data_IF_214362408470
#
_entry.id   IF_214362408470
#
_cell.length_a   1.000
_cell.length_b   1.000
_cell.length_c   1.000
_cell.angle_alpha   90.00
_cell.angle_beta   90.00
_cell.angle_gamma   90.00
#
_symmetry.space_group_name_H-M   'P 1'
#
loop_
_entity.id
_entity.type
_entity.pdbx_description
1 polymer ?
#
# COMPACT_ATOMS: atom_id res chain seq x y z
N UNK A 1 86.45 -86.00 -6.70
CA UNK A 1 87.92 -86.80 -7.18
C UNK A 1 88.02 -88.06 -6.41
N UNK A 2 89.24 -89.03 -7.23
CA UNK A 2 89.64 -90.28 -6.46
C UNK A 2 88.76 -91.43 -6.84
N UNK A 3 89.06 -92.12 -8.52
CA UNK A 3 90.81 -91.88 -8.83
C UNK A 3 92.01 -92.25 -8.08
N UNK A 4 92.44 -93.13 -8.02
CA UNK A 4 92.43 -94.49 -9.30
C UNK A 4 93.71 -95.10 -9.45
N UNK A 5 93.24 -96.25 -9.97
CA UNK A 5 94.85 -97.11 -11.18
C UNK A 5 94.94 -97.80 -9.55
N UNK A 6 94.47 -99.55 -10.09
CA UNK A 6 94.75 -100.24 -11.52
C UNK A 6 96.35 -100.33 -11.25
N UNK A 7 96.49 -101.90 -11.20
CA UNK A 7 97.94 -102.06 -11.89
C UNK A 7 98.18 -103.28 -12.83
N UNK A 8 98.21 -102.48 -13.69
CA UNK A 8 98.75 -103.15 -15.63
C UNK A 8 99.54 -104.50 -15.20
N UNK A 9 99.30 -105.06 -16.37
CA UNK A 9 100.34 -106.64 -16.31
C UNK A 9 101.59 -106.71 -17.09
N UNK A 10 101.80 -107.74 -17.36
CA UNK A 10 102.50 -108.41 -18.92
C UNK A 10 104.33 -108.56 -17.81
N UNK A 11 104.46 -109.81 -17.59
CA UNK A 11 105.34 -110.90 -17.46
C UNK A 11 105.58 -111.49 -18.91
N UNK A 12 106.56 -111.59 -19.58
CA UNK A 12 106.56 -111.84 -20.71
C UNK A 12 107.70 -113.11 -21.18
N UNK A 13 106.98 -113.89 -21.79
CA UNK A 13 108.01 -114.98 -22.28
C UNK A 13 109.32 -115.39 -22.12
N UNK A 14 109.81 -116.67 -22.43
CA UNK A 14 110.88 -117.00 -22.79
C UNK A 14 112.19 -117.86 -21.64
N UNK A 15 112.15 -118.93 -21.13
CA UNK A 15 112.45 -120.15 -22.14
C UNK A 15 113.82 -120.20 -22.49
N UNK A 16 114.25 -121.37 -22.49
CA UNK A 16 116.01 -122.60 -23.25
C UNK A 16 116.79 -122.43 -21.52
N UNK A 17 117.29 -123.31 -21.24
CA UNK A 17 117.84 -124.19 -20.30
C UNK A 17 119.05 -123.28 -19.13
N UNK A 18 119.21 -123.63 -18.17
CA UNK A 18 119.51 -122.84 -17.20
C UNK A 18 120.93 -123.29 -16.61
N UNK A 19 121.69 -122.15 -16.82
CA UNK A 19 123.28 -122.57 -16.33
C UNK A 19 122.83 -121.20 -15.11
N UNK A 20 124.58 -121.18 -14.41
CA UNK A 20 124.51 -120.67 -13.00
C UNK A 20 124.68 -119.12 -12.73
N UNK A 21 124.74 -119.16 -14.04
CA UNK A 21 125.02 -117.14 -13.94
C UNK A 21 123.57 -116.67 -14.06
N UNK A 22 122.45 -117.06 -14.45
CA UNK A 22 121.39 -116.88 -14.57
C UNK A 22 120.82 -116.10 -12.79
N UNK A 23 121.80 -116.96 -11.44
CA UNK A 23 121.40 -116.33 -10.01
C UNK A 23 122.29 -115.20 -10.04
N UNK A 24 123.31 -114.85 -10.35
CA UNK A 24 124.32 -113.74 -10.32
C UNK A 24 123.55 -112.43 -10.89
N UNK A 25 122.41 -112.53 -11.52
CA UNK A 25 121.88 -111.45 -11.65
C UNK A 25 120.69 -110.76 -10.96
N UNK A 26 120.40 -111.88 -10.17
CA UNK A 26 119.52 -112.18 -9.06
C UNK A 26 119.66 -111.28 -7.70
N UNK A 27 121.15 -112.24 -7.81
CA UNK A 27 122.04 -111.66 -6.17
C UNK A 27 122.02 -109.80 -6.60
N UNK A 28 122.58 -109.25 -7.67
CA UNK A 28 122.48 -108.17 -7.75
C UNK A 28 121.22 -107.32 -7.77
N UNK A 29 120.22 -107.20 -8.18
CA UNK A 29 118.18 -107.27 -8.27
C UNK A 29 118.36 -107.33 -6.60
N UNK A 30 118.47 -108.54 -6.00
CA UNK A 30 118.34 -108.48 -4.23
C UNK A 30 119.25 -107.78 -3.58
N UNK A 31 120.55 -107.41 -3.89
CA UNK A 31 121.54 -106.34 -2.82
C UNK A 31 121.16 -105.04 -3.35
N UNK A 32 120.92 -104.74 -4.37
CA UNK A 32 119.84 -103.30 -4.73
C UNK A 32 118.74 -102.92 -4.11
N UNK A 33 118.04 -104.53 -4.33
CA UNK A 33 116.89 -103.68 -3.39
C UNK A 33 116.26 -103.80 -1.95
N UNK A 34 117.77 -104.31 -1.65
CA UNK A 34 117.98 -104.57 -0.02
C UNK A 34 118.52 -102.95 0.58
N UNK A 35 119.35 -102.91 -0.32
CA UNK A 35 119.76 -101.18 0.01
C UNK A 35 119.11 -100.05 -0.54
N UNK A 36 117.97 -100.35 -1.50
CA UNK A 36 116.95 -99.42 -1.57
C UNK A 36 116.08 -99.28 -0.48
N UNK A 37 115.76 -100.64 0.47
CA UNK A 37 114.72 -100.74 1.59
C UNK A 37 115.73 -100.52 3.25
N UNK A 38 116.37 -100.55 2.67
CA UNK A 38 117.38 -99.66 3.88
C UNK A 38 117.22 -98.34 3.91
N UNK A 39 117.53 -97.45 2.43
CA UNK A 39 117.43 -96.12 2.55
C UNK A 39 115.54 -95.67 2.64
N UNK A 40 115.08 -96.44 2.39
CA UNK A 40 113.44 -96.08 2.67
C UNK A 40 112.89 -96.26 4.14
N UNK A 41 113.24 -97.57 4.50
CA UNK A 41 113.23 -97.50 6.28
C UNK A 41 113.80 -96.36 6.78
N UNK A 42 115.01 -95.82 6.64
CA UNK A 42 115.34 -94.71 7.01
C UNK A 42 115.02 -93.29 6.51
N UNK A 43 114.12 -93.16 5.75
CA UNK A 43 113.32 -92.14 5.38
C UNK A 43 112.01 -92.23 6.62
N UNK A 44 111.86 -93.18 6.33
CA UNK A 44 110.78 -93.41 7.42
C UNK A 44 110.97 -93.77 9.04
N UNK A 45 111.74 -93.84 9.24
CA UNK A 45 112.48 -93.60 10.69
C UNK A 45 112.74 -92.23 10.62
N UNK A 46 113.25 -91.20 10.13
CA UNK A 46 113.18 -89.61 10.04
C UNK A 46 112.05 -88.74 9.68
N UNK A 47 110.85 -89.68 9.28
CA UNK A 47 109.73 -88.96 8.72
C UNK A 47 108.36 -89.32 10.18
N UNK A 48 108.85 -90.87 10.32
CA UNK A 48 107.63 -90.96 11.73
C UNK A 48 108.59 -91.43 12.81
N UNK A 49 109.48 -91.73 12.84
CA UNK A 49 110.22 -92.26 14.21
C UNK A 49 110.10 -90.48 15.50
N UNK A 50 110.04 -89.49 14.88
CA UNK A 50 110.27 -88.99 16.36
C UNK A 50 108.74 -88.45 16.65
N UNK A 51 107.73 -89.21 16.87
CA UNK A 51 106.65 -88.70 16.76
C UNK A 51 105.48 -88.58 18.24
N UNK A 52 106.49 -89.41 19.16
CA UNK A 52 105.70 -89.32 20.74
C UNK A 52 106.16 -87.93 21.51
N UNK A 53 107.17 -87.36 21.19
CA UNK A 53 107.12 -86.01 22.08
C UNK A 53 106.92 -84.89 21.11
N UNK A 54 106.55 -85.01 19.72
CA UNK A 54 105.49 -84.19 18.96
C UNK A 54 104.74 -83.99 18.91
N UNK A 55 103.74 -85.11 19.04
CA UNK A 55 102.68 -85.50 19.09
C UNK A 55 101.81 -85.01 20.44
N UNK A 56 102.33 -85.56 21.54
CA UNK A 56 101.98 -84.88 22.83
C UNK A 56 102.26 -83.62 23.15
N UNK A 57 103.39 -82.58 22.41
CA UNK A 57 102.77 -81.19 22.94
C UNK A 57 101.96 -80.32 21.36
N UNK A 58 101.91 -80.84 20.46
CA UNK A 58 100.95 -80.87 19.44
C UNK A 58 99.48 -81.21 20.14
N UNK A 59 99.22 -81.79 20.98
CA UNK A 59 98.25 -82.49 21.75
C UNK A 59 97.80 -81.49 22.69
N UNK A 60 98.61 -80.81 23.74
CA UNK A 60 98.40 -80.08 24.73
C UNK A 60 98.52 -78.21 23.85
N UNK A 61 98.85 -78.31 22.99
CA UNK A 61 99.08 -77.17 21.63
C UNK A 61 97.53 -77.11 20.99
N UNK A 62 96.90 -77.91 20.92
CA UNK A 62 95.24 -78.01 20.36
C UNK A 62 94.38 -77.95 21.64
N UNK A 63 94.76 -78.98 23.05
CA UNK A 63 93.80 -78.42 24.06
C UNK A 63 94.11 -77.35 24.31
N UNK A 64 95.00 -76.52 24.54
CA UNK A 64 94.69 -75.13 25.12
C UNK A 64 94.40 -73.98 24.59
N UNK A 65 94.24 -74.53 23.05
CA UNK A 65 93.43 -73.85 21.80
C UNK A 65 91.94 -74.03 21.75
N UNK A 66 91.65 -75.26 22.17
CA UNK A 66 90.01 -75.61 21.97
C UNK A 66 89.68 -75.10 23.43
N UNK A 67 90.09 -75.06 24.60
CA UNK A 67 89.70 -74.36 26.01
C UNK A 67 90.22 -72.57 25.41
N UNK A 68 90.53 -72.07 24.76
CA UNK A 68 90.26 -70.91 24.37
C UNK A 68 89.50 -70.57 23.87
N UNK A 69 89.32 -71.34 22.72
CA UNK A 69 88.01 -71.16 21.65
C UNK A 69 87.00 -71.72 22.03
N UNK A 70 86.93 -72.62 23.34
CA UNK A 70 85.48 -72.85 23.52
C UNK A 70 84.99 -71.91 24.83
N UNK A 71 85.94 -71.22 25.84
CA UNK A 71 85.83 -69.87 26.45
C UNK A 71 85.31 -68.66 25.84
N UNK A 72 86.12 -68.41 24.63
CA UNK A 72 85.58 -67.78 23.71
C UNK A 72 84.47 -67.79 22.85
N UNK A 73 83.44 -68.95 22.84
CA UNK A 73 82.78 -69.42 21.98
C UNK A 73 81.43 -69.75 23.19
N UNK A 74 81.79 -69.71 24.60
CA UNK A 74 80.82 -69.60 25.46
C UNK A 74 80.54 -67.75 26.19
N UNK A 75 81.48 -67.26 25.92
CA UNK A 75 82.38 -66.00 26.23
C UNK A 75 80.68 -65.21 25.33
N UNK A 76 80.84 -65.44 23.49
CA UNK A 76 80.42 -64.61 22.66
C UNK A 76 78.70 -65.49 22.88
N UNK A 77 78.51 -66.68 23.06
CA UNK A 77 77.23 -66.85 23.46
C UNK A 77 76.36 -66.42 24.06
N UNK A 78 76.80 -66.34 25.60
CA UNK A 78 76.76 -65.36 27.00
C UNK A 78 76.32 -63.80 25.98
N UNK A 79 77.11 -63.18 25.69
CA UNK A 79 77.07 -62.16 25.27
C UNK A 79 75.52 -61.97 24.21
N UNK A 80 75.82 -63.03 23.03
CA UNK A 80 74.78 -62.76 22.41
C UNK A 80 73.15 -62.99 22.74
N UNK A 81 73.20 -63.95 24.19
CA UNK A 81 71.91 -63.99 25.02
C UNK A 81 71.80 -62.73 25.35
N UNK A 82 73.01 -61.87 25.88
CA UNK A 82 72.80 -60.82 26.34
C UNK A 82 71.74 -59.90 25.46
N UNK A 83 72.39 -59.21 24.19
CA UNK A 83 72.34 -58.92 23.35
C UNK A 83 70.64 -59.26 22.75
N UNK A 84 70.07 -60.64 22.62
CA UNK A 84 69.15 -60.87 22.18
C UNK A 84 67.89 -60.32 22.93
N UNK A 85 68.42 -60.69 24.30
CA UNK A 85 67.56 -60.26 25.63
C UNK A 85 66.84 -58.31 25.12
N UNK A 86 68.22 -57.40 25.42
CA UNK A 86 68.55 -56.53 25.16
C UNK A 86 67.53 -55.76 23.78
N UNK A 87 67.95 -56.52 22.56
CA UNK A 87 67.12 -56.29 21.54
C UNK A 87 65.72 -56.43 21.50
N UNK A 88 65.23 -58.06 22.53
CA UNK A 88 63.73 -57.82 22.86
C UNK A 88 63.14 -56.92 23.41
N UNK A 89 63.45 -56.09 24.72
CA UNK A 89 63.06 -55.61 25.33
C UNK A 89 63.19 -54.13 24.86
N UNK A 90 64.08 -53.67 23.71
CA UNK A 90 63.86 -52.45 22.70
C UNK A 90 62.78 -52.70 22.50
N UNK A 91 62.65 -53.80 21.56
CA UNK A 91 61.53 -54.31 20.51
C UNK A 91 59.75 -53.77 21.20
N UNK A 92 59.82 -54.43 22.37
CA UNK A 92 58.84 -54.20 23.33
C UNK A 92 58.57 -53.09 23.86
N UNK A 93 59.36 -52.19 24.11
CA UNK A 93 59.20 -51.02 24.55
C UNK A 93 58.83 -49.79 23.38
N UNK A 94 59.85 -50.12 21.85
CA UNK A 94 59.14 -49.84 21.36
C UNK A 94 57.89 -49.55 20.62
N UNK A 95 57.49 -51.15 20.52
CA UNK A 95 55.75 -50.99 20.31
C UNK A 95 55.00 -50.60 21.35
N UNK A 96 55.21 -50.33 22.51
CA UNK A 96 53.93 -49.75 23.42
C UNK A 96 54.16 -48.46 23.55
N UNK A 97 55.82 -47.85 23.05
CA UNK A 97 55.84 -46.04 22.61
C UNK A 97 55.17 -45.75 21.47
N UNK A 98 55.21 -46.79 20.28
CA UNK A 98 54.12 -46.72 19.05
C UNK A 98 52.45 -47.18 19.50
N UNK A 99 52.39 -47.66 20.23
CA UNK A 99 50.62 -47.78 20.78
C UNK A 99 50.54 -46.38 21.54
N UNK A 100 50.99 -46.00 22.46
CA UNK A 100 50.99 -44.71 22.42
C UNK A 100 50.93 -43.76 22.11
N UNK A 101 51.32 -43.48 20.90
CA UNK A 101 51.79 -42.66 20.26
C UNK A 101 50.32 -42.73 19.08
N UNK A 102 50.28 -43.83 19.11
CA UNK A 102 49.02 -44.05 18.30
C UNK A 102 47.40 -43.57 19.06
N UNK A 103 47.36 -43.88 20.26
CA UNK A 103 46.34 -43.25 21.12
C UNK A 103 46.79 -41.93 21.24
N UNK A 104 47.86 -41.38 21.78
CA UNK A 104 47.53 -39.70 22.01
C UNK A 104 46.98 -38.89 20.77
N UNK A 105 47.79 -39.28 19.67
CA UNK A 105 46.99 -38.90 18.38
C UNK A 105 45.89 -39.59 17.90
N UNK A 106 45.17 -39.79 18.20
CA UNK A 106 43.42 -40.49 18.07
C UNK A 106 42.59 -39.42 19.34
N UNK A 107 43.23 -39.44 20.29
CA UNK A 107 42.87 -38.03 21.34
C UNK A 107 43.04 -36.98 21.37
N UNK A 108 43.86 -36.52 20.31
CA UNK A 108 44.28 -35.17 19.83
C UNK A 108 43.40 -34.84 18.42
N UNK A 109 43.15 -35.86 17.44
CA UNK A 109 42.20 -35.80 16.36
C UNK A 109 41.19 -35.70 16.95
N UNK A 110 40.73 -36.52 17.67
CA UNK A 110 39.15 -35.93 18.98
C UNK A 110 38.88 -34.82 20.02
N UNK A 111 39.98 -34.24 20.01
CA UNK A 111 39.82 -32.92 20.86
C UNK A 111 39.74 -31.90 19.48
N UNK A 112 40.63 -31.86 18.51
CA UNK A 112 40.38 -30.83 17.58
C UNK A 112 38.66 -30.90 16.78
N UNK A 113 38.28 -32.21 16.62
CA UNK A 113 37.33 -32.51 15.84
C UNK A 113 35.98 -31.82 17.33
N UNK A 114 36.31 -31.70 18.03
CA UNK A 114 35.31 -31.21 19.25
C UNK A 114 35.20 -29.57 19.31
N UNK A 115 36.82 -29.14 19.55
CA UNK A 115 37.55 -27.84 19.17
C UNK A 115 36.40 -27.30 17.92
N UNK A 116 36.27 -27.77 16.34
CA UNK A 116 35.83 -27.47 15.62
C UNK A 116 34.11 -27.29 15.56
N UNK A 117 33.80 -28.02 16.79
CA UNK A 117 32.32 -28.33 16.76
C UNK A 117 31.85 -27.11 17.59
N UNK A 118 32.83 -26.48 18.63
CA UNK A 118 32.70 -26.10 19.48
C UNK A 118 32.66 -24.53 18.25
N UNK A 119 33.65 -24.37 17.88
CA UNK A 119 33.64 -22.95 17.20
C UNK A 119 32.16 -23.11 16.18
N UNK A 120 32.03 -24.06 15.65
CA UNK A 120 30.71 -23.83 14.74
C UNK A 120 29.56 -23.77 15.69
N UNK A 121 29.42 -23.68 16.44
CA UNK A 121 28.69 -23.71 17.59
C UNK A 121 27.97 -22.75 18.31
N UNK A 122 29.38 -21.88 18.49
CA UNK A 122 29.86 -20.00 19.26
C UNK A 122 29.55 -19.71 18.06
N UNK A 123 30.12 -19.59 16.48
CA UNK A 123 29.13 -19.03 15.57
C UNK A 123 28.12 -18.58 15.16
N UNK A 124 27.26 -19.86 15.46
CA UNK A 124 25.99 -20.02 15.53
C UNK A 124 24.65 -19.42 16.38
N UNK A 125 25.43 -19.50 17.94
CA UNK A 125 25.18 -18.65 19.25
C UNK A 125 25.40 -17.30 18.92
N UNK A 126 26.20 -16.89 18.46
CA UNK A 126 26.40 -15.14 17.91
C UNK A 126 25.79 -14.85 16.57
N UNK A 127 25.10 -16.00 15.72
CA UNK A 127 24.21 -15.13 14.88
C UNK A 127 22.82 -15.54 15.29
N UNK A 128 22.31 -16.88 16.42
CA UNK A 128 20.76 -16.39 16.97
C UNK A 128 21.07 -14.97 17.73
N UNK A 129 21.98 -14.72 18.85
CA UNK A 129 21.93 -13.77 19.44
C UNK A 129 21.75 -12.22 18.29
N UNK A 130 21.99 -12.27 17.51
CA UNK A 130 21.94 -11.02 16.67
C UNK A 130 20.58 -11.18 15.85
N UNK A 131 20.21 -12.27 15.60
CA UNK A 131 18.19 -12.46 14.93
C UNK A 131 17.77 -12.24 16.26
N UNK A 132 17.97 -12.47 17.48
CA UNK A 132 16.91 -12.06 18.32
C UNK A 132 17.34 -10.34 19.02
N UNK A 133 18.48 -9.72 19.06
CA UNK A 133 18.33 -8.77 19.01
C UNK A 133 17.75 -7.41 18.15
N UNK A 134 17.79 -8.23 16.81
CA UNK A 134 16.84 -7.46 15.70
C UNK A 134 15.38 -7.77 15.78
N UNK A 135 14.91 -8.98 16.24
CA UNK A 135 13.64 -9.01 16.23
C UNK A 135 13.10 -8.19 17.73
N UNK A 136 13.69 -8.19 18.82
CA UNK A 136 13.60 -6.73 20.27
C UNK A 136 13.63 -5.99 19.51
N UNK A 137 14.51 -5.03 18.60
CA UNK A 137 14.40 -3.97 18.15
C UNK A 137 13.46 -3.67 16.87
N UNK A 138 12.78 -4.56 16.38
CA UNK A 138 10.75 -4.41 15.67
C UNK A 138 10.27 -4.96 16.77
N UNK A 139 9.94 -5.47 17.42
CA UNK A 139 8.71 -5.62 18.33
C UNK A 139 8.97 -4.09 19.00
N UNK A 140 9.70 -3.68 19.59
CA UNK A 140 9.65 -2.14 20.09
C UNK A 140 9.36 -1.08 19.28
N UNK A 141 9.45 -1.16 17.95
CA UNK A 141 9.53 -0.12 17.30
C UNK A 141 8.07 -0.59 16.50
N UNK A 142 7.41 -1.57 16.63
CA UNK A 142 5.64 -2.05 16.40
C UNK A 142 4.93 -1.66 17.53
N UNK A 143 5.66 -1.71 19.09
CA UNK A 143 5.03 -0.96 20.23
C UNK A 143 5.12 0.61 19.93
N UNK A 144 6.00 0.93 19.38
CA UNK A 144 5.59 2.56 19.80
C UNK A 144 5.03 3.03 18.43
N UNK A 145 5.25 2.66 17.19
CA UNK A 145 4.55 2.74 16.03
C UNK A 145 2.44 2.76 16.37
N UNK A 146 2.17 1.27 17.53
CA UNK A 146 1.13 1.12 17.66
C UNK A 146 0.33 1.79 18.56
N UNK A 147 1.34 2.59 19.39
CA UNK A 147 0.69 3.67 20.56
C UNK A 147 0.61 4.78 19.55
N UNK A 148 1.12 4.94 18.48
CA UNK A 148 0.72 6.54 17.79
C UNK A 148 -0.38 6.21 16.92
N UNK A 149 -0.72 4.70 16.21
CA UNK A 149 -1.81 4.86 15.44
C UNK A 149 -2.71 5.15 16.40
N UNK A 150 -2.63 4.38 17.80
CA UNK A 150 -4.02 4.35 18.78
C UNK A 150 -4.32 5.79 18.95
N UNK A 151 -3.25 6.90 19.23
CA UNK A 151 -3.64 8.11 19.37
C UNK A 151 -4.56 8.52 18.23
N UNK A 152 -3.74 8.49 16.91
CA UNK A 152 -4.30 9.40 15.91
C UNK A 152 -5.73 8.59 15.83
N UNK A 153 -5.82 7.37 16.18
CA UNK A 153 -7.61 6.58 15.86
C UNK A 153 -8.37 7.22 17.14
N UNK A 154 -7.67 7.59 18.20
CA UNK A 154 -8.79 8.36 19.06
C UNK A 154 -8.92 9.87 18.81
N UNK A 155 -7.74 10.28 18.73
CA UNK A 155 -8.01 11.94 18.01
C UNK A 155 -9.04 11.76 16.60
N UNK A 156 -9.11 10.58 15.60
CA UNK A 156 -10.01 10.99 14.54
C UNK A 156 -11.80 10.56 15.23
N UNK A 157 -11.90 9.49 16.22
CA UNK A 157 -13.02 9.36 16.69
C UNK A 157 -13.50 10.55 17.09
N UNK A 158 -12.93 11.42 17.97
CA UNK A 158 -13.02 12.46 18.72
C UNK A 158 -13.85 13.40 17.30
N UNK A 159 -12.57 13.70 16.67
CA UNK A 159 -13.12 14.20 15.13
C UNK A 159 -14.79 13.79 14.59
N UNK A 160 -14.76 12.54 14.06
CA UNK A 160 -15.67 12.29 13.56
C UNK A 160 -16.91 12.45 14.78
N UNK A 161 -16.81 12.22 16.23
CA UNK A 161 -18.14 12.43 17.27
C UNK A 161 -18.30 13.93 16.83
N UNK A 162 -17.56 14.93 16.80
CA UNK A 162 -17.96 16.37 16.58
C UNK A 162 -18.67 16.92 15.31
N UNK A 163 -17.88 16.12 14.02
CA UNK A 163 -19.04 16.22 13.07
C UNK A 163 -20.26 15.46 12.79
N UNK A 164 -20.52 14.25 13.96
CA UNK A 164 -21.60 13.64 14.16
C UNK A 164 -22.90 15.04 14.55
N UNK A 165 -22.19 15.36 15.83
CA UNK A 165 -23.20 16.57 16.35
C UNK A 165 -23.29 17.65 15.82
N UNK A 166 -22.24 18.03 14.90
CA UNK A 166 -22.79 19.31 14.14
C UNK A 166 -23.75 18.82 12.91
N UNK A 167 -23.83 17.76 12.77
CA UNK A 167 -24.34 17.29 11.02
C UNK A 167 -25.80 16.85 11.67
N UNK A 168 -25.89 16.51 13.30
CA UNK A 168 -26.89 16.59 13.70
C UNK A 168 -28.18 17.68 13.93
N UNK A 169 -27.24 18.48 14.48
CA UNK A 169 -27.53 19.98 14.80
C UNK A 169 -28.05 21.17 13.63
N UNK A 170 -27.74 20.71 12.15
CA UNK A 170 -27.94 21.35 11.19
C UNK A 170 -29.02 20.34 10.55
N UNK A 171 -29.22 18.77 10.74
CA UNK A 171 -30.15 18.24 10.42
C UNK A 171 -31.60 18.74 11.24
N UNK A 172 -31.53 19.03 12.45
CA UNK A 172 -32.63 19.22 12.86
C UNK A 172 -32.78 20.40 12.70
N UNK A 173 -32.21 21.59 12.37
CA UNK A 173 -32.32 22.87 12.23
C UNK A 173 -32.77 22.88 10.39
N UNK A 174 -32.83 22.38 9.53
CA UNK A 174 -33.12 21.85 8.32
C UNK A 174 -34.74 21.28 8.60
N UNK A 175 -34.57 20.29 9.04
CA UNK A 175 -35.94 19.69 9.36
C UNK A 175 -37.16 21.29 9.92
N UNK A 176 -36.40 21.86 10.98
CA UNK A 176 -37.47 22.80 10.88
C UNK A 176 -37.87 24.14 10.23
N UNK A 177 -36.95 24.26 9.23
CA UNK A 177 -37.22 24.93 7.91
C UNK A 177 -37.93 24.24 6.79
N UNK A 178 -37.95 23.36 6.32
CA UNK A 178 -38.75 22.45 5.95
C UNK A 178 -40.11 22.09 6.27
N UNK A 179 -40.00 22.42 7.93
CA UNK A 179 -41.77 21.79 8.54
C UNK A 179 -42.29 23.68 8.34
N UNK A 180 -41.85 24.51 8.66
CA UNK A 180 -42.52 26.01 8.20
C UNK A 180 -42.48 25.94 7.11
N UNK A 181 -41.22 25.85 5.82
CA UNK A 181 -42.02 25.92 4.49
C UNK A 181 -43.37 25.32 4.03
N UNK A 182 -43.26 23.96 4.59
CA UNK A 182 -44.29 22.77 4.36
C UNK A 182 -45.51 23.85 4.53
N UNK A 183 -45.56 24.14 5.97
CA UNK A 183 -46.90 24.77 6.44
C UNK A 183 -46.95 26.44 5.92
N UNK A 184 -46.45 26.97 5.28
CA UNK A 184 -46.07 28.31 4.37
C UNK A 184 -46.91 28.17 3.39
N UNK A 185 -46.16 26.98 2.32
CA UNK A 185 -46.74 26.25 1.30
C UNK A 185 -48.02 25.87 1.50
N UNK A 186 -48.35 25.22 2.49
CA UNK A 186 -50.29 24.77 2.84
C UNK A 186 -50.93 25.94 2.69
N UNK A 187 -50.60 27.10 3.76
CA UNK A 187 -51.23 27.89 4.15
C UNK A 187 -51.86 29.19 2.76
N UNK A 188 -50.49 28.92 1.74
CA UNK A 188 -50.58 29.83 0.04
C UNK A 188 -51.34 29.02 -0.54
N UNK A 189 -51.31 27.15 -0.34
CA UNK A 189 -51.98 26.71 -1.20
C UNK A 189 -53.75 26.71 -1.01
N UNK A 190 -54.36 26.75 0.43
CA UNK A 190 -56.12 26.76 0.64
C UNK A 190 -56.18 28.53 -0.08
N UNK A 191 -55.23 29.21 0.02
CA UNK A 191 -55.60 31.03 -0.15
C UNK A 191 -56.08 31.16 -1.79
N UNK A 192 -55.11 30.12 -2.62
CA UNK A 192 -55.14 30.19 -3.60
C UNK A 192 -56.73 29.22 -4.15
N UNK A 193 -56.79 28.37 -3.50
CA UNK A 193 -58.08 27.16 -3.62
C UNK A 193 -59.23 28.30 -3.63
N UNK A 194 -59.64 28.76 -2.02
CA UNK A 194 -60.60 29.79 -1.54
C UNK A 194 -60.43 31.09 -3.26
N UNK A 195 -59.57 31.58 -3.20
CA UNK A 195 -59.55 32.50 -4.47
C UNK A 195 -60.34 32.02 -5.70
N UNK A 196 -59.97 30.79 -6.13
CA UNK A 196 -60.61 30.14 -7.13
C UNK A 196 -61.75 29.47 -7.10
N UNK A 197 -62.28 29.37 -5.74
CA UNK A 197 -63.79 29.21 -5.58
C UNK A 197 -64.51 30.60 -5.34
N UNK A 198 -63.80 31.97 -4.70
CA UNK A 198 -64.03 33.15 -5.03
C UNK A 198 -64.71 33.47 -6.49
N UNK A 199 -63.36 33.19 -7.29
CA UNK A 199 -63.15 33.67 -9.15
C UNK A 199 -64.52 32.94 -9.57
N UNK A 200 -64.64 31.42 -9.45
CA UNK A 200 -65.71 30.41 -9.99
C UNK A 200 -67.33 31.13 -9.24
N UNK A 201 -67.54 31.32 -8.12
CA UNK A 201 -69.20 32.21 -7.52
C UNK A 201 -69.07 33.40 -8.19
N UNK A 202 -67.93 34.19 -8.60
CA UNK A 202 -68.16 35.65 -9.31
C UNK A 202 -68.64 35.12 -10.79
N UNK A 203 -68.16 34.28 -11.76
CA UNK A 203 -68.01 34.29 -12.85
C UNK A 203 -69.90 33.62 -12.95
N UNK A 204 -69.96 33.01 -12.47
CA UNK A 204 -71.26 32.19 -12.17
C UNK A 204 -72.52 33.65 -12.07
N UNK A 205 -72.22 34.38 -10.97
CA UNK A 205 -73.12 35.18 -10.96
C UNK A 205 -72.81 36.42 -12.44
N UNK A 206 -72.03 36.36 -13.01
CA UNK A 206 -71.67 37.18 -13.66
C UNK A 206 -72.33 36.60 -15.20
N UNK A 207 -72.42 35.37 -15.48
CA UNK A 207 -73.03 34.73 -16.34
C UNK A 207 -74.88 34.45 -16.03
N UNK A 208 -75.17 34.36 -14.74
CA UNK A 208 -76.54 34.86 -14.60
C UNK A 208 -77.30 36.03 -14.94
N UNK A 209 -76.55 37.35 -14.23
CA UNK A 209 -76.64 38.92 -14.83
C UNK A 209 -76.54 38.78 -16.21
N UNK A 210 -75.79 38.17 -16.67
CA UNK A 210 -75.61 38.48 -18.29
C UNK A 210 -77.00 38.18 -19.10
N UNK A 211 -77.31 37.09 -18.50
CA UNK A 211 -78.84 35.99 -19.26
C UNK A 211 -80.15 36.98 -18.36
N UNK A 212 -79.93 37.68 -17.61
CA UNK A 212 -80.90 38.38 -16.98
C UNK A 212 -80.95 40.08 -17.81
N UNK A 213 -79.80 40.10 -18.05
CA UNK A 213 -79.83 41.98 -18.82
C UNK A 213 -80.24 41.79 -20.40
N UNK A 214 -79.68 40.06 -20.85
CA UNK A 214 -80.57 39.84 -22.42
C UNK A 214 -81.86 39.50 -22.49
N UNK A 215 -82.35 38.97 -21.17
CA UNK A 215 -83.66 38.71 -21.27
C UNK A 215 -84.12 40.04 -21.08
N UNK A 216 -84.23 41.03 -20.30
CA UNK A 216 -84.42 42.24 -20.12
C UNK A 216 -84.40 43.22 -21.31
N UNK A 217 -83.34 42.84 -22.17
CA UNK A 217 -82.53 43.65 -23.55
C UNK A 217 -83.99 43.05 -24.80
N UNK A 218 -84.11 42.18 -24.52
CA UNK A 218 -85.13 41.61 -25.42
C UNK A 218 -86.51 41.63 -25.18
N UNK A 219 -87.21 41.93 -23.88
CA UNK A 219 -88.31 42.88 -23.19
C UNK A 219 -88.29 44.11 -24.03
N UNK A 220 -87.39 45.03 -23.71
CA UNK A 220 -86.81 46.34 -23.89
C UNK A 220 -87.47 46.35 -25.42
N UNK A 221 -86.71 45.69 -26.39
CA UNK A 221 -86.89 45.49 -27.76
C UNK A 221 -88.31 45.28 -28.54
N UNK A 222 -89.05 44.21 -27.92
CA UNK A 222 -90.11 43.73 -27.91
C UNK A 222 -91.14 44.67 -27.62
N UNK A 223 -90.68 45.53 -26.56
CA UNK A 223 -91.34 46.59 -26.35
C UNK A 223 -91.56 48.14 -27.16
N UNK A 224 -90.21 48.33 -27.74
CA UNK A 224 -90.06 49.36 -28.47
C UNK A 224 -90.19 49.25 -30.20
N UNK A 225 -91.13 48.25 -30.73
CA UNK A 225 -91.92 48.55 -31.99
C UNK A 225 -92.00 49.83 -32.50
N UNK A 226 -91.92 49.91 -33.72
CA UNK A 226 -91.92 51.33 -33.97
C UNK A 226 -93.41 51.68 -33.75
N UNK A 227 -93.88 52.72 -33.01
CA UNK A 227 -95.08 53.47 -32.66
C UNK A 227 -95.81 53.54 -34.54
N UNK A 228 -96.83 53.00 -34.97
CA UNK A 228 -97.44 53.40 -36.47
C UNK A 228 -98.64 54.62 -35.88
N UNK A 229 -98.33 55.59 -36.42
CA UNK A 229 -98.45 56.82 -35.81
C UNK A 229 -100.19 56.78 -36.60
N UNK A 230 -99.83 56.75 -38.02
CA UNK A 230 -101.24 56.67 -38.35
C UNK A 230 -102.26 56.16 -37.65
N UNK A 231 -102.07 54.33 -37.79
CA UNK A 231 -102.70 53.84 -36.84
C UNK A 231 -103.36 54.47 -35.58
N UNK A 232 -101.92 54.66 -34.99
CA UNK A 232 -102.76 55.05 -33.32
C UNK A 232 -103.14 56.41 -33.05
N UNK A 233 -103.32 57.24 -34.05
CA UNK A 233 -104.39 58.33 -34.72
C UNK A 233 -105.56 58.03 -34.66
N UNK A 234 -105.88 56.62 -35.93
CA UNK A 234 -107.09 55.83 -35.95
C UNK A 234 -107.65 55.49 -34.70
N UNK A 235 -107.23 54.69 -33.78
CA UNK A 235 -107.67 53.96 -32.66
C UNK A 235 -107.89 55.10 -31.65
N UNK A 236 -107.67 56.34 -31.18
CA UNK A 236 -107.35 57.11 -30.49
C UNK A 236 -108.73 57.70 -31.21
N UNK A 237 -108.90 58.14 -32.43
CA UNK A 237 -110.17 58.92 -32.83
C UNK A 237 -111.24 58.28 -32.45
N UNK A 238 -111.42 56.93 -33.33
CA UNK A 238 -112.08 55.42 -32.55
C UNK A 238 -112.61 55.18 -31.21
N UNK A 239 -111.94 55.22 -30.46
CA UNK A 239 -112.38 55.32 -29.06
C UNK A 239 -112.31 56.95 -28.60
N UNK A 240 -112.54 57.71 -28.73
CA UNK A 240 -112.94 58.92 -28.77
C UNK A 240 -114.57 59.07 -29.41
N UNK A 241 -114.83 58.56 -30.32
CA UNK A 241 -116.17 58.91 -30.50
C UNK A 241 -116.72 57.29 -30.01
N UNK A 242 -115.97 56.48 -29.72
CA UNK A 242 -117.27 55.46 -28.84
C UNK A 242 -117.25 55.91 -27.33
N UNK A 243 -116.33 56.65 -27.17
CA UNK A 243 -116.90 57.37 -25.61
C UNK A 243 -118.08 57.97 -25.03
N UNK A 244 -118.14 57.82 -23.97
CA UNK A 244 -119.63 58.09 -23.26
C UNK A 244 -119.64 60.02 -23.63
N UNK A 245 -118.78 60.63 -23.65
CA UNK A 245 -118.59 61.64 -23.71
C UNK A 245 -119.12 62.50 -24.80
N UNK A 246 -118.31 61.99 -25.93
CA UNK A 246 -118.40 62.34 -27.33
C UNK A 246 -120.11 61.88 -27.47
N UNK A 247 -120.46 60.58 -27.47
CA UNK A 247 -122.10 60.10 -27.23
C UNK A 247 -123.05 61.48 -26.62
N UNK A 248 -122.64 61.36 -25.65
CA UNK A 248 -123.54 62.19 -24.58
C UNK A 248 -123.58 63.75 -25.15
N UNK A 249 -121.99 64.54 -25.77
CA UNK A 249 -122.03 65.94 -26.80
C UNK A 249 -122.92 66.02 -27.68
N UNK A 250 -123.02 65.00 -28.57
CA UNK A 250 -123.93 64.79 -29.66
C UNK A 250 -124.93 64.30 -29.63
N UNK A 251 -125.60 63.98 -28.37
CA UNK A 251 -127.08 64.28 -28.46
C UNK A 251 -127.53 65.07 -27.49
N UNK A 252 -126.68 65.94 -26.83
CA UNK A 252 -127.38 67.10 -26.09
C UNK A 252 -128.77 68.24 -26.59
N UNK A 253 -129.62 68.31 -25.79
CA UNK A 253 -130.53 69.04 -27.11
C UNK A 253 -130.14 70.77 -27.15
N UNK A 254 -130.73 70.72 -28.15
CA UNK A 254 -130.64 71.98 -29.00
C UNK A 254 -130.35 73.58 -27.95
N UNK A 255 -130.81 73.92 -27.10
CA UNK A 255 -130.59 75.03 -26.07
C UNK A 255 -129.69 74.50 -25.28
N UNK A 256 -129.03 73.85 -24.59
CA UNK A 256 -127.33 73.13 -24.17
C UNK A 256 -126.38 73.75 -25.63
N UNK A 257 -126.83 73.59 -26.80
CA UNK A 257 -125.53 73.70 -27.80
C UNK A 257 -125.29 75.22 -27.67
N UNK A 258 -126.26 76.31 -27.59
CA UNK A 258 -126.17 77.71 -27.48
C UNK A 258 -125.83 78.24 -26.00
N UNK A 259 -125.19 77.64 -25.39
CA UNK A 259 -124.63 77.69 -24.37
C UNK A 259 -122.85 78.03 -24.45
N UNK A 260 -122.38 79.30 -24.11
CA UNK A 260 -120.94 79.60 -24.12
C UNK A 260 -120.11 78.76 -23.40
N UNK A 261 -120.38 78.69 -22.44
CA UNK A 261 -119.39 77.58 -21.62
C UNK A 261 -119.25 76.29 -22.27
N UNK A 262 -120.39 75.71 -23.05
CA UNK A 262 -120.80 74.35 -23.06
C UNK A 262 -119.91 74.32 -24.94
N UNK A 263 -120.20 75.03 -25.57
CA UNK A 263 -119.09 75.38 -26.76
C UNK A 263 -117.80 75.71 -26.46
N UNK A 264 -117.03 75.94 -25.44
CA UNK A 264 -115.84 75.61 -24.87
C UNK A 264 -115.29 74.45 -24.12
N UNK A 265 -116.48 73.65 -23.33
CA UNK A 265 -115.94 72.57 -23.12
C UNK A 265 -116.05 71.37 -24.81
N UNK A 266 -116.99 71.94 -25.26
CA UNK A 266 -116.84 70.58 -26.69
C UNK A 266 -116.01 70.88 -27.16
N UNK A 267 -115.39 72.02 -27.70
CA UNK A 267 -114.13 72.28 -28.42
C UNK A 267 -112.85 71.31 -27.65
N UNK A 268 -112.77 71.85 -26.55
CA UNK A 268 -111.58 71.38 -25.94
C UNK A 268 -111.64 69.67 -26.06
N UNK A 269 -112.99 68.77 -25.11
CA UNK A 269 -113.40 68.02 -25.42
C UNK A 269 -112.98 67.33 -26.98
N UNK A 270 -113.15 68.07 -28.29
CA UNK A 270 -113.49 67.45 -29.63
C UNK A 270 -111.49 67.71 -29.53
N UNK A 271 -111.02 68.26 -28.71
CA UNK A 271 -109.52 68.66 -29.23
C UNK A 271 -108.37 67.29 -28.54
N UNK A 272 -109.02 66.42 -27.48
CA UNK A 272 -108.09 65.87 -26.63
C UNK A 272 -107.69 64.54 -27.54
N UNK A 273 -108.37 64.42 -28.49
CA UNK A 273 -107.21 63.12 -29.56
C UNK A 273 -105.86 63.91 -30.00
N UNK A 274 -106.19 64.94 -30.10
CA UNK A 274 -105.33 65.71 -30.83
C UNK A 274 -103.88 65.80 -29.95
N UNK A 275 -104.60 66.13 -28.77
CA UNK A 275 -103.28 66.16 -27.47
C UNK A 275 -102.74 65.34 -26.92
N UNK A 276 -104.01 64.29 -27.35
CA UNK A 276 -103.10 62.43 -26.86
C UNK A 276 -102.14 62.25 -27.71
N UNK A 277 -102.47 62.30 -29.22
CA UNK A 277 -101.59 62.04 -30.04
C UNK A 277 -100.08 62.49 -30.25
N UNK A 278 -100.19 64.04 -30.28
CA UNK A 278 -99.13 65.07 -29.91
C UNK A 278 -98.32 64.18 -28.63
N UNK A 279 -98.95 64.23 -27.67
CA UNK A 279 -98.23 63.76 -25.89
C UNK A 279 -97.46 62.42 -26.26
N UNK A 280 -98.78 61.49 -26.62
CA UNK A 280 -97.77 60.16 -27.25
C UNK A 280 -96.70 60.01 -27.97
N UNK A 281 -96.24 61.10 -29.12
CA UNK A 281 -95.15 61.14 -30.67
C UNK A 281 -94.31 62.07 -28.94
N UNK A 282 -94.99 62.94 -28.36
CA UNK A 282 -93.12 63.04 -27.37
C UNK A 282 -92.60 62.51 -26.50
N UNK A 283 -93.53 61.76 -26.23
CA UNK A 283 -93.00 60.42 -25.30
C UNK A 283 -92.35 59.43 -26.21
N UNK A 284 -92.81 59.18 -27.36
CA UNK A 284 -92.05 58.45 -27.94
C UNK A 284 -91.01 58.63 -28.67
N UNK A 285 -90.93 59.84 -29.26
CA UNK A 285 -89.33 60.84 -29.49
C UNK A 285 -88.56 61.11 -28.24
N UNK A 286 -89.06 60.94 -26.88
CA UNK A 286 -88.17 60.81 -25.98
C UNK A 286 -87.83 59.91 -25.56
N UNK A 287 -88.77 58.75 -25.96
CA UNK A 287 -87.85 57.69 -25.42
C UNK A 287 -87.34 56.71 -26.48
N UNK A 288 -87.21 57.32 -27.51
CA UNK A 288 -86.09 56.69 -28.96
C UNK A 288 -84.96 57.37 -28.72
N UNK A 289 -85.10 58.85 -28.59
CA UNK A 289 -83.65 59.91 -28.07
C UNK A 289 -83.14 59.26 -26.60
N UNK A 290 -83.81 58.46 -25.46
CA UNK A 290 -83.02 57.68 -24.60
C UNK A 290 -82.40 56.44 -24.53
N UNK A 291 -83.32 55.81 -25.82
CA UNK A 291 -82.48 54.92 -26.00
C UNK A 291 -81.36 54.90 -27.14
N UNK A 292 -81.43 55.27 -27.70
CA UNK A 292 -80.37 56.15 -28.88
C UNK A 292 -79.28 56.53 -28.14
N UNK A 293 -79.23 57.58 -27.23
CA UNK A 293 -78.35 57.97 -25.88
C UNK A 293 -77.53 56.60 -25.35
N UNK A 294 -78.32 55.93 -24.75
CA UNK A 294 -77.85 54.65 -23.77
C UNK A 294 -77.18 53.47 -24.90
N UNK A 295 -77.62 53.64 -25.87
CA UNK A 295 -77.25 52.29 -26.76
C UNK A 295 -75.68 53.12 -27.43
N UNK A 296 -75.23 54.39 -27.87
CA UNK A 296 -73.96 55.21 -28.36
C UNK A 296 -73.22 54.72 -26.45
N UNK A 297 -73.73 55.09 -25.36
CA UNK A 297 -73.22 55.46 -24.21
C UNK A 297 -72.45 53.63 -23.69
N UNK A 298 -73.50 52.72 -24.38
CA UNK A 298 -73.16 51.12 -24.18
C UNK A 298 -72.17 50.56 -25.25
N UNK A 299 -72.19 51.39 -26.49
CA UNK A 299 -70.99 51.02 -27.57
C UNK A 299 -69.91 51.59 -27.04
N UNK A 300 -69.51 52.35 -26.88
CA UNK A 300 -68.35 53.17 -26.44
C UNK A 300 -67.91 52.44 -25.28
N UNK A 301 -68.20 52.51 -23.65
CA UNK A 301 -67.93 51.39 -22.86
C UNK A 301 -67.54 49.77 -23.09
N UNK A 302 -68.33 49.62 -24.43
CA UNK A 302 -67.57 48.15 -24.72
C UNK A 302 -66.30 48.07 -25.68
N UNK A 303 -66.15 48.99 -26.18
CA UNK A 303 -64.63 49.74 -27.08
C UNK A 303 -63.32 49.92 -25.81
N UNK A 304 -64.18 51.03 -24.52
CA UNK A 304 -63.02 50.99 -23.93
C UNK A 304 -62.85 49.36 -22.98
N UNK A 305 -63.85 49.23 -22.76
CA UNK A 305 -63.32 47.48 -22.08
C UNK A 305 -62.63 46.69 -22.87
N UNK A 306 -62.66 46.61 -24.19
CA UNK A 306 -61.93 45.73 -25.17
C UNK A 306 -60.62 46.54 -25.08
N UNK A 307 -60.27 47.55 -25.32
CA UNK A 307 -58.95 48.14 -25.20
C UNK A 307 -58.50 47.97 -23.54
N UNK A 308 -59.00 48.08 -22.84
CA UNK A 308 -58.62 47.82 -21.30
C UNK A 308 -58.07 46.15 -21.09
N UNK A 309 -59.09 45.09 -21.96
CA UNK A 309 -58.51 44.05 -21.93
C UNK A 309 -57.88 43.65 -22.49
N UNK A 310 -57.17 44.31 -23.97
CA UNK A 310 -56.04 43.87 -24.02
C UNK A 310 -54.95 44.57 -23.97
N UNK A 311 -55.06 46.16 -23.09
CA UNK A 311 -53.91 46.62 -22.73
C UNK A 311 -53.30 45.14 -21.37
N UNK A 312 -54.26 44.86 -20.63
CA UNK A 312 -53.89 44.03 -19.05
C UNK A 312 -53.64 42.72 -20.08
N UNK A 313 -53.91 42.07 -20.60
CA UNK A 313 -53.33 40.62 -21.62
C UNK A 313 -51.66 41.33 -22.12
N UNK A 314 -51.80 42.53 -22.73
CA UNK A 314 -50.28 42.53 -22.91
C UNK A 314 -49.01 43.32 -21.71
N UNK A 315 -49.89 43.45 -21.07
CA UNK A 315 -49.27 43.80 -19.79
C UNK A 315 -48.79 42.85 -18.49
N UNK A 316 -49.90 41.74 -19.02
CA UNK A 316 -49.63 40.45 -18.25
C UNK A 316 -48.34 39.59 -18.75
N UNK A 317 -48.61 39.48 -20.43
CA UNK A 317 -47.41 38.93 -21.22
C UNK A 317 -46.03 39.87 -21.28
N UNK A 318 -45.86 40.53 -21.29
CA UNK A 318 -44.76 41.52 -20.64
C UNK A 318 -43.97 41.53 -19.37
N UNK A 319 -44.81 41.29 -18.34
CA UNK A 319 -44.87 40.79 -17.19
C UNK A 319 -44.06 39.33 -17.58
N UNK A 320 -44.77 38.38 -17.64
CA UNK A 320 -44.28 37.00 -17.62
C UNK A 320 -42.94 36.80 -18.43
N UNK A 321 -42.88 38.37 -19.74
CA UNK A 321 -41.19 37.85 -20.77
C UNK A 321 -40.20 38.13 -19.63
N UNK A 322 -40.76 39.29 -19.02
CA UNK A 322 -39.63 40.19 -18.37
C UNK A 322 -39.48 38.84 -16.97
N UNK A 323 -40.17 38.65 -16.59
CA UNK A 323 -39.83 37.32 -15.57
C UNK A 323 -39.19 36.09 -16.12
N UNK A 324 -39.12 35.87 -17.30
CA UNK A 324 -38.57 34.56 -17.72
C UNK A 324 -36.92 34.89 -18.28
N UNK A 325 -36.79 36.23 -19.02
CA UNK A 325 -35.75 37.39 -19.16
C UNK A 325 -34.82 36.96 -17.84
N UNK A 326 -35.59 37.97 -16.50
CA UNK A 326 -35.05 38.06 -15.20
C UNK A 326 -33.99 36.74 -14.73
N UNK A 327 -34.88 35.44 -14.95
CA UNK A 327 -35.03 34.22 -14.11
C UNK A 327 -33.65 33.70 -15.30
N UNK A 328 -33.86 33.86 -16.08
CA UNK A 328 -32.13 33.41 -17.54
C UNK A 328 -31.04 34.41 -16.82
N UNK A 329 -31.38 35.63 -17.24
CA UNK A 329 -29.56 36.54 -16.83
C UNK A 329 -29.52 36.00 -15.51
N UNK A 330 -30.43 36.09 -14.82
CA UNK A 330 -30.08 35.29 -13.35
C UNK A 330 -29.53 33.91 -13.02
N UNK A 331 -29.65 33.52 -13.58
CA UNK A 331 -29.17 32.08 -13.72
C UNK A 331 -27.88 31.88 -14.70
N UNK A 332 -27.93 32.72 -15.70
CA UNK A 332 -26.54 32.97 -16.52
C UNK A 332 -25.24 33.79 -15.16
N UNK A 333 -25.65 34.82 -14.86
CA UNK A 333 -24.90 35.53 -13.47
C UNK A 333 -24.48 34.14 -12.79
N UNK A 334 -25.08 33.36 -11.99
CA UNK A 334 -24.82 32.37 -10.78
C UNK A 334 -23.67 31.53 -11.43
N UNK A 335 -24.33 31.12 -13.19
CA UNK A 335 -22.88 30.40 -13.54
C UNK A 335 -21.61 31.08 -14.06
N UNK A 336 -21.83 32.16 -14.49
CA UNK A 336 -20.22 33.16 -14.32
C UNK A 336 -19.35 33.41 -13.74
N UNK A 337 -20.63 33.60 -12.16
CA UNK A 337 -20.13 33.91 -11.01
C UNK A 337 -19.15 32.83 -10.74
N UNK A 338 -19.83 31.31 -10.97
CA UNK A 338 -19.51 30.30 -10.17
C UNK A 338 -17.66 30.08 -10.87
N UNK A 339 -18.22 29.51 -12.08
CA UNK A 339 -16.99 29.94 -13.20
C UNK A 339 -16.08 31.07 -12.63
N UNK A 340 -15.67 32.07 -12.60
CA UNK A 340 -15.09 33.04 -12.18
C UNK A 340 -14.41 32.68 -10.68
N UNK A 341 -15.44 32.24 -10.12
CA UNK A 341 -14.59 31.47 -8.61
C UNK A 341 -13.68 30.34 -9.12
N UNK A 342 -13.86 29.36 -9.54
CA UNK A 342 -13.20 28.02 -10.12
C UNK A 342 -12.03 28.55 -10.29
N UNK A 343 -12.04 29.45 -11.45
CA UNK A 343 -10.61 29.99 -12.44
C UNK A 343 -9.77 30.29 -11.35
N UNK A 344 -10.79 31.54 -10.49
CA UNK A 344 -9.89 32.59 -9.64
C UNK A 344 -8.78 31.46 -8.20
N UNK A 345 -10.08 30.13 -7.82
CA UNK A 345 -9.03 29.09 -7.17
C UNK A 345 -8.16 28.42 -7.56
N UNK A 346 -8.25 28.28 -9.02
CA UNK A 346 -7.17 27.22 -9.42
C UNK A 346 -5.86 28.31 -9.63
N UNK A 347 -5.96 29.19 -10.18
CA UNK A 347 -4.86 30.32 -10.39
C UNK A 347 -4.25 30.62 -9.32
N UNK A 348 -5.09 30.78 -8.00
CA UNK A 348 -4.55 31.13 -6.39
C UNK A 348 -4.21 29.45 -5.84
N UNK A 349 -4.40 28.53 -7.04
CA UNK A 349 -3.57 26.92 -6.11
C UNK A 349 -2.04 26.68 -7.23
N UNK A 350 -1.86 26.97 -8.44
CA UNK A 350 -1.30 27.26 -9.05
C UNK A 350 -0.10 28.62 -8.79
N UNK A 351 -0.37 29.49 -8.50
CA UNK A 351 0.33 30.25 -7.48
C UNK A 351 1.47 30.08 -6.80
N UNK A 352 0.71 29.80 -5.53
CA UNK A 352 1.00 28.69 -4.56
C UNK A 352 1.89 27.88 -4.78
N UNK A 353 1.62 27.07 -5.55
CA UNK A 353 2.51 25.67 -5.75
C UNK A 353 3.60 26.36 -6.82
N UNK A 354 3.50 27.54 -7.44
CA UNK A 354 4.87 28.21 -7.86
C UNK A 354 5.71 28.64 -7.20
N UNK A 355 5.03 29.31 -5.87
CA UNK A 355 5.82 29.97 -5.04
C UNK A 355 6.24 29.22 -4.29
N UNK A 356 5.87 28.27 -3.50
CA UNK A 356 6.22 26.79 -2.82
C UNK A 356 7.72 26.05 -3.59
N UNK A 357 7.62 26.24 -4.67
CA UNK A 357 8.63 25.62 -6.04
C UNK A 357 10.00 26.58 -5.79
N UNK A 358 9.38 27.65 -6.15
CA UNK A 358 10.85 28.86 -6.11
C UNK A 358 11.45 28.88 -4.40
N UNK A 359 10.48 28.98 -3.42
CA UNK A 359 11.07 28.31 -1.95
C UNK A 359 11.85 27.35 -1.91
N UNK A 360 11.58 26.63 -2.27
CA UNK A 360 12.43 24.70 -2.21
C UNK A 360 13.46 25.29 -2.69
N UNK A 361 13.72 25.97 -3.96
CA UNK A 361 14.66 26.22 -4.88
C UNK A 361 15.81 27.55 -4.12
N UNK A 362 14.77 28.20 -3.56
CA UNK A 362 15.81 29.64 -2.84
C UNK A 362 16.47 28.96 -1.75
N UNK A 363 16.10 28.04 -0.81
CA UNK A 363 16.51 26.99 0.41
C UNK A 363 17.51 26.49 -0.57
N UNK A 364 17.25 25.48 -1.76
CA UNK A 364 18.59 24.44 -2.16
C UNK A 364 19.69 25.65 -2.21
N UNK A 365 19.81 26.83 -3.61
CA UNK A 365 20.47 27.57 -3.74
C UNK A 365 21.29 28.47 -2.40
N UNK A 366 20.72 28.21 -1.34
CA UNK A 366 21.47 28.89 -0.38
C UNK A 366 22.08 27.94 0.73
N UNK A 367 21.66 26.50 0.55
CA UNK A 367 22.59 25.92 0.97
C UNK A 367 23.51 25.61 0.17
N UNK A 368 23.51 25.29 -0.90
CA UNK A 368 24.64 25.17 -1.62
C UNK A 368 25.57 26.54 -1.77
N UNK A 369 25.19 27.95 -1.99
CA UNK A 369 26.15 28.55 -1.53
C UNK A 369 26.93 28.71 0.08
N UNK A 370 25.81 28.54 0.73
CA UNK A 370 27.00 28.07 2.75
C UNK A 370 27.62 26.89 2.54
N UNK A 371 27.15 25.75 1.61
CA UNK A 371 28.38 24.66 1.18
C UNK A 371 30.00 25.32 0.40
N UNK A 372 29.46 26.09 -0.58
CA UNK A 372 30.93 26.67 -1.64
C UNK A 372 31.79 27.50 -0.47
N UNK A 373 31.24 28.29 0.05
CA UNK A 373 31.62 29.72 1.07
C UNK A 373 32.11 28.69 2.05
N UNK A 374 31.47 27.52 3.07
CA UNK A 374 32.75 27.06 3.98
C UNK A 374 33.79 25.96 2.82
N UNK A 375 33.48 25.68 2.07
CA UNK A 375 34.36 25.03 1.03
C UNK A 375 35.38 25.80 0.86
N UNK A 376 35.62 27.11 0.55
CA UNK A 376 35.94 28.01 0.18
C UNK A 376 37.12 28.61 1.50
N UNK A 377 36.13 29.08 2.68
CA UNK A 377 36.74 29.22 3.77
C UNK A 377 37.70 27.95 4.65
N UNK A 378 37.72 27.32 4.07
CA UNK A 378 38.33 25.26 4.40
C UNK A 378 39.76 25.31 3.10
N UNK A 379 39.24 25.88 2.23
CA UNK A 379 40.87 25.81 1.47
C UNK A 379 41.37 27.28 1.33
N UNK A 380 40.93 28.37 2.13
CA UNK A 380 42.20 29.24 2.50
C UNK A 380 42.64 28.96 3.81
N UNK A 381 41.84 28.49 4.32
CA UNK A 381 42.72 28.40 5.85
C UNK A 381 43.45 26.74 6.01
N UNK A 382 43.16 25.39 5.26
CA UNK A 382 43.79 24.93 4.20
C UNK A 382 45.20 25.32 3.68
N UNK A 383 45.07 26.27 2.94
CA UNK A 383 46.32 26.86 2.54
C UNK A 383 47.04 27.48 3.55
N UNK A 384 46.32 28.42 4.53
CA UNK A 384 47.04 28.84 5.83
C UNK A 384 48.11 27.81 6.85
N UNK A 385 47.13 26.71 7.18
CA UNK A 385 47.50 25.71 7.24
C UNK A 385 48.67 24.72 7.08
N UNK A 386 48.51 24.67 5.48
CA UNK A 386 49.72 23.54 4.53
C UNK A 386 51.04 24.68 4.91
N UNK A 387 51.01 26.30 4.87
CA UNK A 387 52.51 26.90 5.07
C UNK A 387 52.66 26.81 6.66
N UNK A 388 51.55 26.46 7.39
CA UNK A 388 52.14 26.20 8.92
C UNK A 388 52.21 24.85 9.88
N UNK A 389 51.58 23.91 9.65
CA UNK A 389 51.68 22.80 10.39
C UNK A 389 52.27 21.68 9.71
N UNK A 390 53.09 21.33 9.93
CA UNK A 390 53.80 20.16 9.25
C UNK A 390 54.27 18.95 11.24
N UNK A 391 53.21 17.85 11.07
CA UNK A 391 53.68 17.41 12.70
C UNK A 391 52.28 17.72 13.51
N UNK A 392 51.74 17.74 14.44
CA UNK A 392 51.85 15.93 15.60
C UNK A 392 50.22 15.38 15.62
N UNK A 393 50.62 14.34 15.86
CA UNK A 393 49.16 13.38 16.05
C UNK A 393 48.67 13.33 17.50
N UNK A 394 47.95 12.66 18.25
CA UNK A 394 46.80 12.65 19.08
C UNK A 394 46.54 11.21 20.06
N UNK A 395 46.26 11.08 21.63
CA UNK A 395 46.31 10.01 22.32
C UNK A 395 44.95 9.97 23.23
N UNK A 396 44.94 8.33 23.71
CA UNK A 396 43.86 7.17 23.48
C UNK A 396 43.07 7.01 25.08
N UNK A 397 42.17 6.45 24.96
CA UNK A 397 41.05 6.09 26.42
C UNK A 397 41.23 4.81 26.87
N UNK A 398 39.93 4.67 28.24
CA UNK A 398 40.22 3.82 29.02
C UNK A 398 38.50 3.32 29.54
N UNK A 399 38.19 2.35 30.29
CA UNK A 399 38.73 1.16 30.58
C UNK A 399 37.54 0.35 31.30
N UNK A 400 37.29 -1.31 31.23
CA UNK A 400 36.90 -2.14 32.18
C UNK A 400 35.82 -2.32 33.36
N UNK A 401 34.84 -3.33 33.62
CA UNK A 401 34.21 -3.69 34.40
C UNK A 401 33.16 -4.82 34.68
N UNK A 402 32.97 -5.44 35.37
CA UNK A 402 32.24 -7.12 35.17
C UNK A 402 31.01 -6.98 36.71
N UNK A 403 30.03 -8.17 37.30
CA UNK A 403 29.37 -9.38 36.53
C UNK A 403 27.79 -8.81 36.64
N UNK A 404 26.89 -9.87 37.50
CA UNK A 404 26.77 -11.34 37.30
C UNK A 404 25.41 -12.30 37.06
N UNK A 405 24.74 -13.37 37.81
CA UNK A 405 23.80 -13.95 37.74
C UNK A 405 22.95 -14.78 38.57
N UNK A 406 21.98 -15.73 38.39
CA UNK A 406 20.67 -15.74 37.50
C UNK A 406 19.02 -16.47 38.91
N UNK A 407 18.28 -15.82 38.38
CA UNK A 407 17.16 -16.70 38.60
C UNK A 407 16.23 -16.95 37.08
N UNK A 408 14.79 -17.80 37.17
CA UNK A 408 14.46 -18.15 36.43
C UNK A 408 12.80 -17.46 35.88
N UNK A 409 12.14 -17.66 34.80
CA UNK A 409 11.80 -16.81 33.95
C UNK A 409 10.01 -15.91 34.50
N UNK A 410 10.51 -14.69 35.19
CA UNK A 410 9.37 -14.03 35.36
C UNK A 410 8.99 -13.00 34.37
N UNK A 411 8.21 -12.16 33.80
CA UNK A 411 8.34 -10.95 32.46
C UNK A 411 8.80 -10.49 33.38
N UNK A 412 9.39 -9.50 34.24
CA UNK A 412 10.62 -9.15 34.48
C UNK A 412 12.09 -9.30 33.80
N UNK A 413 11.93 -10.57 33.81
CA UNK A 413 13.18 -11.01 33.52
C UNK A 413 13.47 -11.45 31.80
N UNK A 414 12.24 -11.87 31.39
CA UNK A 414 12.09 -11.41 30.16
C UNK A 414 12.45 -10.11 29.58
N UNK A 415 11.97 -9.23 30.05
CA UNK A 415 12.82 -7.87 30.04
C UNK A 415 14.12 -7.37 30.09
N UNK A 416 14.36 -7.75 31.11
CA UNK A 416 16.00 -8.28 31.59
C UNK A 416 16.47 -8.92 30.61
N UNK A 417 16.86 -10.29 29.94
CA UNK A 417 16.95 -10.60 29.13
C UNK A 417 16.73 -9.86 27.53
N UNK A 418 15.89 -9.23 27.26
CA UNK A 418 15.59 -8.56 25.90
C UNK A 418 16.52 -7.19 26.37
N UNK A 419 17.11 -6.67 27.36
CA UNK A 419 17.69 -5.32 27.87
C UNK A 419 19.12 -6.38 28.01
N UNK A 420 19.69 -7.60 28.48
CA UNK A 420 21.49 -8.16 28.11
C UNK A 420 21.39 -8.59 26.81
N UNK A 421 20.03 -8.99 26.20
CA UNK A 421 20.56 -8.90 24.26
C UNK A 421 21.06 -8.01 23.77
N UNK A 422 20.45 -7.11 23.80
CA UNK A 422 20.67 -5.50 23.63
C UNK A 422 21.84 -4.93 24.28
N UNK A 423 22.26 -5.40 25.26
CA UNK A 423 23.55 -4.69 25.78
C UNK A 423 24.90 -5.75 24.79
N UNK A 424 24.57 -6.58 25.23
CA UNK A 424 25.43 -7.86 24.37
C UNK A 424 26.11 -7.69 22.76
N UNK A 425 24.93 -6.41 21.99
CA UNK A 425 25.41 -6.14 20.78
C UNK A 425 25.98 -4.82 20.71
N UNK A 426 26.44 -3.98 22.00
CA UNK A 426 26.98 -3.13 22.39
C UNK A 426 28.57 -3.44 22.16
N UNK A 427 29.17 -3.76 21.12
CA UNK A 427 30.94 -3.94 21.12
C UNK A 427 31.69 -2.92 21.96
N UNK A 428 31.90 -4.13 22.93
CA UNK A 428 33.51 -3.66 23.52
C UNK A 428 34.40 -2.98 22.74
N UNK A 429 34.43 -1.21 22.93
CA UNK A 429 35.84 -0.31 22.25
C UNK A 429 36.75 -1.67 22.28
N UNK A 430 37.49 -1.59 20.69
CA UNK A 430 38.63 -2.24 20.73
C UNK A 430 40.24 -1.12 21.03
N UNK A 431 41.02 -1.91 21.97
CA UNK A 431 41.89 -1.11 22.59
C UNK A 431 43.07 -2.42 22.19
N UNK A 432 44.06 -1.99 21.02
CA UNK A 432 44.57 -2.77 20.45
C UNK A 432 46.33 -2.73 20.93
N UNK A 433 46.34 -3.02 22.23
CA UNK A 433 47.32 -3.23 22.93
C UNK A 433 48.21 -4.69 23.30
N UNK A 434 48.47 -5.16 22.52
CA UNK A 434 49.46 -7.03 22.59
C UNK A 434 50.06 -7.18 21.65
N UNK A 435 51.51 -6.54 21.91
CA UNK A 435 52.64 -7.24 20.60
C UNK A 435 53.08 -8.60 20.76
N UNK A 436 53.17 -9.53 20.07
CA UNK A 436 53.85 -10.61 20.16
C UNK A 436 55.25 -10.30 21.00
N UNK A 437 55.71 -11.51 21.92
CA UNK A 437 56.98 -11.14 22.66
C UNK A 437 57.38 -12.59 22.35
N UNK A 438 58.99 -12.66 21.88
CA UNK A 438 59.88 -14.00 21.67
C UNK A 438 59.40 -14.70 20.18
#
# INVERSE_FOLDING_TARGET
MGLSMDRSPYARTGDQQRGCWYYLRYFFLFVSLIQFLIILGLVLFMIYGNVHATTESSLRATEIRADSLYSQVVGLSASQANLSKQLNISLLVKETVMQQLLTTRREMERINASFRQCQGDLITYINYNRFIAAIILSEKQCQEQLKEVNKTCEALLFKLGEKVKTLEMEVAKEKAVCSKDKESLLAGKRQTEEQLEACGKARERQQQEQQVTEENLRKVQSLCIPLDQEKFQADVLSAWRDSLIYRTLETLPYHYQLMPEYASLRRTCESLPGIMTTKIEELARGLRAGIERVTRENAELRRQKLELERAAQAAQEARARAGTEAQARETQLRAECARQTQLALEEKAALRAQRDNLERELEARKRELEQLRTEVDVRISALDTCVKAKSLPAVPPRVSGPPPNPPPIDPASLEEFKKRILESQRLPVVNPAAQPSG
#
